data_IF_528531726608
#
_entry.id   IF_528531726608
#
_cell.length_a   1.000
_cell.length_b   1.000
_cell.length_c   1.000
_cell.angle_alpha   90.00
_cell.angle_beta   90.00
_cell.angle_gamma   90.00
#
_symmetry.space_group_name_H-M   'P 1'
#
loop_
_entity.id
_entity.type
_entity.pdbx_description
1 polymer ?
#
# COMPACT_ATOMS: atom_id res chain seq x y z
N UNK A 1 -5.64 16.27 -7.69
CA UNK A 1 -5.13 15.21 -6.79
C UNK A 1 -4.50 15.94 -5.43
N UNK A 2 -4.65 16.04 -4.29
CA UNK A 2 -4.37 16.72 -3.30
C UNK A 2 -3.22 15.78 -2.62
N UNK A 3 -2.23 16.56 -2.52
CA UNK A 3 -0.88 15.67 -1.69
C UNK A 3 -1.36 15.21 -0.26
N UNK A 4 -1.16 13.81 -0.51
CA UNK A 4 -1.46 12.68 1.26
C UNK A 4 0.41 12.32 1.73
N UNK A 5 0.50 12.93 2.91
CA UNK A 5 1.43 12.73 3.43
C UNK A 5 1.84 11.03 3.94
N UNK A 6 2.79 10.84 3.89
CA UNK A 6 2.97 9.44 4.17
C UNK A 6 3.60 9.17 5.68
N UNK A 7 3.01 8.62 6.77
CA UNK A 7 3.27 8.60 8.11
C UNK A 7 3.97 7.31 8.32
N UNK A 8 4.00 6.50 7.61
CA UNK A 8 4.47 5.37 8.30
C UNK A 8 4.89 4.24 7.07
N UNK A 9 5.03 2.96 7.24
CA UNK A 9 4.62 1.68 6.17
C UNK A 9 4.21 0.64 6.81
N UNK A 10 3.10 -0.20 5.94
CA UNK A 10 2.56 -1.70 6.55
C UNK A 10 3.26 -2.59 5.31
N UNK A 11 3.52 -3.76 5.51
CA UNK A 11 4.00 -4.50 4.98
C UNK A 11 3.69 -6.19 5.39
N UNK A 12 2.58 -6.40 4.52
CA UNK A 12 2.14 -8.19 4.32
C UNK A 12 0.66 -8.03 2.95
N UNK A 13 0.78 -9.20 2.91
CA UNK A 13 -0.40 -9.85 2.00
C UNK A 13 -1.98 -10.63 2.48
N UNK A 14 -1.93 -10.27 3.40
CA UNK A 14 -3.33 -11.05 4.30
C UNK A 14 -4.16 -9.70 4.42
N UNK A 15 -5.31 -9.33 2.84
CA UNK A 15 -5.97 -8.57 3.28
C UNK A 15 -7.38 -8.20 4.78
N UNK A 16 -6.88 -9.35 5.33
CA UNK A 16 -7.85 -9.29 6.63
C UNK A 16 -6.85 -8.51 8.12
N UNK A 17 -5.52 -8.87 7.92
CA UNK A 17 -4.41 -8.43 8.24
C UNK A 17 -4.52 -7.24 8.04
N UNK A 18 -4.23 -6.57 7.00
CA UNK A 18 -3.96 -5.03 6.72
C UNK A 18 -4.81 -4.66 7.36
N UNK A 19 -6.43 -4.78 7.34
CA UNK A 19 -7.56 -3.91 7.93
C UNK A 19 -7.52 -4.36 9.52
N UNK A 20 -6.84 -5.22 9.93
CA UNK A 20 -6.56 -5.12 11.70
C UNK A 20 -5.90 -4.60 11.92
N UNK A 21 -4.49 -4.04 11.40
CA UNK A 21 -3.35 -3.82 11.88
C UNK A 21 -2.62 -2.29 11.12
N UNK A 22 -2.69 -2.42 9.94
CA UNK A 22 -2.43 -1.18 9.41
C UNK A 22 -3.14 0.03 9.63
N UNK A 23 -1.84 1.11 9.80
CA UNK A 23 -2.68 2.51 10.65
C UNK A 23 -2.95 3.43 9.36
N UNK A 24 -3.77 4.08 9.33
CA UNK A 24 -4.27 5.51 8.33
C UNK A 24 -2.99 6.14 8.07
N UNK A 25 -2.63 6.78 6.82
CA UNK A 25 -1.84 7.36 6.58
C UNK A 25 -0.42 6.61 6.05
N UNK A 26 -0.38 5.11 6.34
CA UNK A 26 0.79 4.28 5.79
C UNK A 26 0.63 3.96 4.29
N UNK A 27 2.20 3.89 4.05
CA UNK A 27 1.82 3.11 2.75
C UNK A 27 1.97 1.85 2.84
N UNK A 28 1.28 0.93 2.28
CA UNK A 28 1.16 -0.82 2.17
C UNK A 28 1.99 -1.43 1.05
N UNK A 29 3.03 -1.98 1.46
CA UNK A 29 3.67 -2.74 0.30
C UNK A 29 3.18 -4.14 0.39
N UNK A 30 2.50 -5.14 -1.03
CA UNK A 30 1.73 -6.04 -1.04
C UNK A 30 1.86 -6.92 -1.82
N UNK A 31 1.93 -8.25 -2.58
CA UNK A 31 2.11 -8.43 -3.96
C UNK A 31 0.61 -8.51 -4.12
N UNK A 32 -0.17 -8.05 -3.55
CA UNK A 32 -1.57 -8.10 -4.58
C UNK A 32 -1.75 -6.87 -5.39
N UNK A 33 -2.50 -7.34 -6.19
CA UNK A 33 -2.55 -6.41 -7.59
C UNK A 33 -4.10 -5.95 -7.96
N UNK A 34 -5.10 -6.74 -7.01
CA UNK A 34 -6.67 -6.83 -7.61
C UNK A 34 -7.49 -5.19 -6.67
N UNK A 35 -8.51 -5.27 -7.49
CA UNK A 35 -9.26 -4.28 -6.39
C UNK A 35 -9.67 -4.20 -5.15
N UNK A 36 -9.89 -5.90 -4.56
CA UNK A 36 -10.30 -5.73 -3.48
C UNK A 36 -8.84 -4.98 -2.32
N UNK A 37 -7.56 -4.98 -2.80
CA UNK A 37 -6.06 -4.36 -2.22
C UNK A 37 -6.86 -2.84 -2.43
N UNK A 38 -7.18 -2.03 -3.71
CA UNK A 38 -8.17 -0.78 -3.03
C UNK A 38 -9.23 -0.76 -2.42
N UNK A 39 -9.82 -1.10 -2.03
CA UNK A 39 -11.01 -1.43 -1.01
C UNK A 39 -10.51 -1.59 0.10
N UNK A 40 -9.34 -1.96 0.36
CA UNK A 40 -8.69 -2.10 1.68
C UNK A 40 -8.26 -0.80 1.84
N UNK A 41 -7.54 -0.41 0.88
CA UNK A 41 -6.99 0.70 1.34
C UNK A 41 -7.36 2.07 1.56
N UNK A 42 -8.82 1.98 0.93
CA UNK A 42 -9.94 2.96 1.35
C UNK A 42 -10.76 2.89 2.72
N UNK A 43 -10.94 1.51 3.14
CA UNK A 43 -11.40 1.03 4.41
C UNK A 43 -10.32 1.47 5.45
N UNK A 44 -9.25 1.35 5.17
CA UNK A 44 -7.92 1.77 6.39
C UNK A 44 -7.58 3.46 6.28
N UNK A 45 -7.49 4.30 5.04
CA UNK A 45 -7.25 5.28 5.05
C UNK A 45 -6.04 5.40 4.59
N UNK A 46 -5.17 4.30 3.86
CA UNK A 46 -3.77 4.46 3.12
C UNK A 46 -3.66 4.50 1.97
N UNK A 47 -2.96 5.95 1.71
CA UNK A 47 -3.04 6.67 0.27
C UNK A 47 -2.36 6.07 -0.44
N UNK A 48 -1.50 5.09 0.12
CA UNK A 48 -0.42 4.63 -1.42
C UNK A 48 -0.10 2.93 -1.17
N UNK A 49 -0.41 2.66 -2.06
CA UNK A 49 0.06 0.48 -2.55
C UNK A 49 1.04 0.89 -3.38
N UNK A 50 2.24 -0.43 -2.25
CA UNK A 50 3.15 -0.69 -3.53
C UNK A 50 3.23 -1.96 -3.49
N UNK A 51 2.73 -2.31 -4.90
CA UNK A 51 2.61 -3.54 -5.30
C UNK A 51 4.08 -4.22 -5.97
N UNK A 52 4.76 -5.07 -5.02
CA UNK A 52 5.99 -5.89 -5.16
C UNK A 52 6.27 -6.92 -6.03
N UNK A 53 7.58 -7.43 -6.28
CA UNK A 53 7.27 -8.72 -7.18
C UNK A 53 6.98 -8.55 -8.60
N UNK A 54 7.18 -7.35 -8.97
CA UNK A 54 6.36 -7.29 -10.31
C UNK A 54 5.10 -7.57 -10.90
N UNK A 55 4.17 -7.84 -9.82
CA UNK A 55 2.98 -8.13 -10.33
C UNK A 55 1.99 -6.69 -11.39
N UNK A 56 1.40 -6.93 -12.26
CA UNK A 56 0.88 -6.59 -13.11
C UNK A 56 -0.71 -5.59 -12.89
N UNK A 57 -0.59 -4.53 -12.58
CA UNK A 57 -1.80 -4.00 -12.40
C UNK A 57 -3.06 -3.88 -13.87
N UNK A 58 -3.95 -4.42 -13.31
CA UNK A 58 -4.65 -4.46 -14.33
C UNK A 58 -5.75 -3.29 -14.53
N UNK A 59 -6.02 -2.95 -15.88
CA UNK A 59 -7.30 -1.61 -15.73
C UNK A 59 -8.36 -0.94 -14.69
N UNK A 60 -8.44 -2.22 -14.67
CA UNK A 60 -10.12 -2.23 -13.52
C UNK A 60 -9.37 -2.11 -12.40
N UNK A 61 -7.90 -2.02 -11.70
CA UNK A 61 -7.44 -2.16 -10.46
C UNK A 61 -6.74 -0.62 -10.44
N UNK A 62 -6.34 -0.16 -11.33
CA UNK A 62 -5.94 1.16 -11.97
C UNK A 62 -6.53 1.84 -11.80
N UNK A 63 -8.63 1.47 -12.35
CA UNK A 63 -9.65 2.77 -12.77
C UNK A 63 -10.35 2.79 -11.11
N UNK A 64 -10.57 2.05 -10.58
CA UNK A 64 -10.65 1.42 -9.09
C UNK A 64 -9.91 2.74 -8.50
N UNK A 65 -8.43 2.59 -8.26
CA UNK A 65 -7.32 3.54 -7.65
C UNK A 65 -7.97 4.91 -7.87
N UNK A 66 -8.02 5.00 -9.05
CA UNK A 66 -8.15 6.66 -9.60
C UNK A 66 -9.08 6.99 -8.81
N UNK A 67 -10.60 6.20 -9.22
CA UNK A 67 -11.53 6.94 -8.82
C UNK A 67 -11.83 6.85 -7.23
N UNK A 68 -11.02 6.13 -6.28
CA UNK A 68 -10.71 5.89 -4.76
C UNK A 68 -10.05 7.21 -4.13
N UNK A 69 -9.06 7.87 -5.13
CA UNK A 69 -8.04 8.68 -4.61
C UNK A 69 -6.73 7.56 -4.57
N UNK A 70 -6.59 6.50 -4.22
CA UNK A 70 -5.13 5.69 -3.97
C UNK A 70 -4.26 5.86 -5.00
N UNK A 71 -3.07 6.02 -4.02
CA UNK A 71 -2.02 6.15 -5.13
C UNK A 71 -1.94 4.45 -5.50
N UNK A 72 -1.34 3.90 -6.74
CA UNK A 72 -1.01 2.90 -6.84
C UNK A 72 0.23 2.49 -7.77
N UNK A 73 1.62 1.99 -7.17
CA UNK A 73 2.93 1.81 -7.96
C UNK A 73 3.15 0.69 -7.76
N UNK A 74 4.08 0.05 -8.65
CA UNK A 74 4.61 -1.22 -9.03
C UNK A 74 6.10 -1.07 -9.11
N UNK A 75 6.91 -2.41 -8.44
CA UNK A 75 8.35 -2.33 -8.48
C UNK A 75 8.31 -3.76 -8.86
N UNK A 76 9.89 -3.71 -9.43
CA UNK A 76 10.46 -5.47 -9.70
C UNK A 76 11.03 -6.07 -8.10
N UNK A 77 11.10 -5.15 -7.44
CA UNK A 77 11.96 -5.64 -6.05
C UNK A 77 10.77 -6.03 -5.43
N UNK A 78 11.64 -6.97 -4.30
CA UNK A 78 10.85 -8.01 -3.44
C UNK A 78 10.09 -7.02 -2.52
N UNK A 79 9.23 -7.61 -1.17
CA UNK A 79 8.23 -6.75 -0.40
C UNK A 79 9.56 -6.20 0.20
N UNK A 80 10.27 -6.84 1.04
CA UNK A 80 11.93 -6.69 1.50
C UNK A 80 13.15 -5.63 1.09
N UNK A 81 12.90 -5.83 -0.19
CA UNK A 81 13.34 -4.63 -0.63
C UNK A 81 12.57 -3.80 -0.78
N UNK A 82 11.33 -3.68 -1.31
CA UNK A 82 10.66 -2.59 -1.40
C UNK A 82 10.74 -1.78 0.10
N UNK A 83 10.51 -2.27 0.91
CA UNK A 83 10.39 -1.75 2.31
C UNK A 83 11.92 -0.98 2.93
N UNK A 84 13.00 -2.02 2.22
CA UNK A 84 14.10 -1.23 2.62
C UNK A 84 14.27 0.24 2.10
N UNK A 85 14.09 0.02 1.14
CA UNK A 85 14.06 1.42 0.38
C UNK A 85 12.97 2.37 1.08
N UNK A 86 11.74 2.14 1.37
CA UNK A 86 10.91 3.26 1.95
C UNK A 86 11.52 3.79 3.15
N UNK A 87 12.22 2.45 3.93
CA UNK A 87 12.87 2.75 5.56
C UNK A 87 13.94 3.61 5.02
N UNK A 88 14.94 3.74 3.91
CA UNK A 88 15.54 4.35 3.77
C UNK A 88 15.66 5.88 3.63
N UNK A 89 14.32 5.81 3.21
CA UNK A 89 13.83 7.45 2.66
C UNK A 89 13.15 7.99 4.19
N UNK A 90 13.39 7.48 5.20
CA UNK A 90 12.81 7.95 6.20
C UNK A 90 11.36 7.66 6.39
N UNK A 91 10.90 6.79 6.26
CA UNK A 91 9.21 6.13 6.25
C UNK A 91 9.41 4.47 7.18
N UNK A 92 9.23 4.90 8.47
CA UNK A 92 8.99 3.64 9.63
C UNK A 92 8.18 3.03 9.41
N UNK A 93 8.24 1.54 10.09
CA UNK A 93 7.03 0.69 10.00
C UNK A 93 6.45 1.32 11.09
N UNK A 94 5.31 1.64 10.73
CA UNK A 94 4.07 1.43 11.82
C UNK A 94 2.94 0.23 12.01
N UNK A 95 1.90 0.35 13.34
CA UNK A 95 0.92 -0.59 13.32
C UNK A 95 0.02 0.13 14.30
N UNK A 96 -1.32 -0.29 13.52
CA UNK A 96 -2.14 0.55 14.47
C UNK A 96 -2.53 0.08 16.32
N UNK A 97 -2.17 -0.77 16.63
CA UNK A 97 -2.07 -0.91 17.97
C UNK A 97 -0.35 -1.25 18.29
N UNK A 98 -0.11 -0.20 18.80
CA UNK A 98 1.77 -0.06 18.94
C UNK A 98 2.02 1.00 19.49
#
# INVERSE_FOLDING_TARGET
>A
MEEQDIEGGYCGDLLSDCIANAKEGSVWVTIQSHPNTVAVAVLVGIPCIVVSNYQEINEETRKRAQKEGVTILRTSLTSYQAVSVLFSLGIPGTKRHG
#
